data_IF_536211066207
#
_entry.id   IF_536211066207
#
_cell.length_a   1.000
_cell.length_b   1.000
_cell.length_c   1.000
_cell.angle_alpha   90.00
_cell.angle_beta   90.00
_cell.angle_gamma   90.00
#
_symmetry.space_group_name_H-M   'P 1'
#
loop_
_entity.id
_entity.type
_entity.pdbx_description
1 polymer ?
2 non-polymer ?
3 water ?
#
# COMPACT_ATOMS: atom_id res chain seq x y z
N UNK A 22 -9.04 17.76 -5.95
CA UNK A 22 -8.12 18.49 -5.04
C UNK A 22 -6.65 18.03 -5.20
N UNK A 23 -6.26 16.99 -4.48
CA UNK A 23 -4.84 16.73 -4.17
C UNK A 23 -4.02 16.04 -5.28
N UNK A 24 -2.86 16.62 -5.59
CA UNK A 24 -1.92 16.03 -6.53
C UNK A 24 -0.95 15.08 -5.82
N UNK A 25 -0.45 14.10 -6.57
CA UNK A 25 0.44 13.07 -6.06
C UNK A 25 1.75 13.04 -6.87
N UNK A 26 2.87 12.86 -6.17
CA UNK A 26 4.18 12.71 -6.77
C UNK A 26 4.22 11.31 -7.39
N UNK A 27 5.02 11.11 -8.42
CA UNK A 27 4.99 9.82 -9.11
C UNK A 27 5.65 8.74 -8.27
N UNK A 28 5.40 7.49 -8.61
CA UNK A 28 6.06 6.38 -7.98
C UNK A 28 7.02 5.76 -9.00
N UNK A 29 8.20 5.37 -8.54
CA UNK A 29 9.12 4.51 -9.25
C UNK A 29 8.75 3.08 -8.86
N UNK A 30 8.00 2.42 -9.74
CA UNK A 30 7.48 1.08 -9.53
C UNK A 30 8.49 0.06 -10.03
N UNK A 31 9.10 -0.64 -9.10
CA UNK A 31 10.15 -1.60 -9.42
C UNK A 31 9.57 -2.98 -9.32
N UNK A 32 9.67 -3.73 -10.41
CA UNK A 32 9.12 -5.06 -10.46
C UNK A 32 10.29 -5.99 -10.71
N UNK A 33 10.37 -7.08 -9.97
CA UNK A 33 11.36 -8.08 -10.22
C UNK A 33 10.68 -9.44 -10.34
N UNK A 34 11.23 -10.25 -11.21
CA UNK A 34 10.72 -11.58 -11.41
C UNK A 34 12.02 -12.40 -11.44
N UNK A 35 11.96 -13.68 -11.12
CA UNK A 35 13.00 -14.48 -11.73
C UNK A 35 12.52 -14.94 -13.11
N UNK A 36 11.36 -15.59 -13.18
CA UNK A 36 10.92 -16.35 -14.37
C UNK A 36 11.12 -15.55 -15.64
N UNK A 37 10.79 -14.26 -15.55
CA UNK A 37 11.02 -13.30 -16.61
C UNK A 37 9.81 -13.18 -17.51
N UNK A 42 5.79 -9.30 -20.48
CA UNK A 42 4.39 -9.64 -20.78
C UNK A 42 3.45 -8.99 -19.76
N UNK A 43 3.72 -9.25 -18.47
CA UNK A 43 2.95 -8.64 -17.37
C UNK A 43 3.15 -7.12 -17.32
N UNK A 44 4.41 -6.71 -17.44
CA UNK A 44 4.74 -5.29 -17.62
C UNK A 44 3.92 -4.70 -18.77
N UNK A 45 3.88 -5.40 -19.89
CA UNK A 45 3.04 -4.99 -21.04
C UNK A 45 1.61 -4.72 -20.60
N UNK A 46 1.04 -5.70 -19.91
CA UNK A 46 -0.32 -5.64 -19.44
C UNK A 46 -0.52 -4.42 -18.54
N UNK A 47 0.47 -4.16 -17.68
CA UNK A 47 0.33 -3.11 -16.69
C UNK A 47 0.23 -1.75 -17.35
N UNK A 48 1.03 -1.54 -18.39
CA UNK A 48 1.09 -0.23 -19.07
C UNK A 48 -0.16 0.05 -19.92
N UNK A 49 -0.86 -1.02 -20.33
CA UNK A 49 -2.09 -0.90 -21.11
C UNK A 49 -3.29 -0.63 -20.21
N UNK A 54 -1.25 6.12 -15.07
CA UNK A 54 -0.42 7.31 -15.02
C UNK A 54 1.07 6.92 -14.96
N UNK A 55 1.46 5.92 -15.75
CA UNK A 55 2.80 5.34 -15.65
C UNK A 55 3.40 5.18 -17.03
N UNK A 56 4.71 5.44 -17.14
CA UNK A 56 5.46 5.26 -18.37
C UNK A 56 6.51 4.15 -18.19
N UNK A 57 6.82 3.46 -19.28
CA UNK A 57 7.79 2.37 -19.21
C UNK A 57 9.20 2.91 -19.34
N UNK A 58 10.08 2.58 -18.42
CA UNK A 58 11.47 2.87 -18.63
C UNK A 58 12.05 1.79 -19.58
N UNK A 59 12.90 2.21 -20.52
CA UNK A 59 13.63 1.24 -21.31
C UNK A 59 15.08 1.21 -20.82
N UNK A 60 15.57 0.02 -20.47
CA UNK A 60 16.93 -0.15 -20.01
C UNK A 60 17.94 -0.30 -21.15
N UNK A 61 19.19 0.00 -20.85
CA UNK A 61 20.32 -0.30 -21.72
C UNK A 61 20.85 -1.67 -21.36
N UNK A 62 21.26 -2.46 -22.36
CA UNK A 62 21.88 -3.74 -22.10
C UNK A 62 23.02 -4.03 -23.07
N UNK A 63 23.98 -4.84 -22.63
CA UNK A 63 25.02 -5.36 -23.53
C UNK A 63 24.71 -6.73 -24.16
N UNK A 64 23.63 -7.38 -23.75
CA UNK A 64 23.29 -8.67 -24.38
C UNK A 64 22.74 -8.48 -25.79
N UNK A 65 22.85 -9.51 -26.61
CA UNK A 65 22.29 -9.46 -27.98
C UNK A 65 20.77 -9.40 -27.95
N UNK A 66 20.18 -8.72 -28.93
CA UNK A 66 18.74 -8.73 -29.13
C UNK A 66 18.30 -10.14 -29.53
N UNK A 67 17.18 -10.58 -28.98
CA UNK A 67 16.61 -11.90 -29.31
C UNK A 67 15.53 -11.71 -30.36
N UNK A 68 15.05 -12.84 -30.92
CA UNK A 68 14.11 -12.76 -32.03
C UNK A 68 12.87 -12.03 -31.55
N UNK A 69 12.43 -11.06 -32.34
CA UNK A 69 11.25 -10.27 -31.98
C UNK A 69 11.51 -9.01 -31.19
N UNK A 70 12.69 -8.87 -30.59
CA UNK A 70 13.01 -7.69 -29.80
C UNK A 70 13.39 -6.53 -30.73
N UNK A 71 13.07 -5.32 -30.28
CA UNK A 71 13.32 -4.12 -31.06
C UNK A 71 14.01 -3.10 -30.19
N UNK A 72 15.09 -2.53 -30.76
CA UNK A 72 15.76 -1.38 -30.19
C UNK A 72 14.76 -0.29 -29.81
N UNK A 73 14.92 0.25 -28.61
CA UNK A 73 14.12 1.37 -28.15
C UNK A 73 12.78 0.98 -27.55
N UNK A 74 12.41 -0.29 -27.71
CA UNK A 74 11.17 -0.82 -27.15
C UNK A 74 11.49 -1.83 -26.06
N UNK A 75 12.29 -2.84 -26.36
CA UNK A 75 12.64 -3.83 -25.35
C UNK A 75 13.83 -3.41 -24.53
N UNK A 76 14.89 -2.97 -25.23
CA UNK A 76 16.07 -2.38 -24.62
C UNK A 76 16.68 -1.37 -25.57
N UNK A 77 17.61 -0.57 -25.06
CA UNK A 77 18.65 0.01 -25.90
C UNK A 77 19.83 -0.97 -25.91
N UNK A 78 20.12 -1.54 -27.07
CA UNK A 78 21.16 -2.54 -27.21
C UNK A 78 22.50 -1.88 -27.63
N UNK A 79 23.52 -2.02 -26.78
CA UNK A 79 24.84 -1.44 -27.01
C UNK A 79 25.93 -2.45 -26.68
N UNK A 80 27.20 -2.13 -26.94
CA UNK A 80 28.27 -3.05 -26.57
C UNK A 80 28.86 -2.63 -25.22
N UNK A 81 29.79 -3.42 -24.70
CA UNK A 81 30.28 -3.20 -23.36
C UNK A 81 30.98 -1.83 -23.24
N UNK A 82 31.77 -1.48 -24.25
CA UNK A 82 32.47 -0.19 -24.28
C UNK A 82 31.48 0.96 -24.16
N UNK A 83 30.44 0.94 -24.98
CA UNK A 83 29.45 2.02 -24.96
C UNK A 83 28.66 2.06 -23.64
N UNK A 84 28.35 0.88 -23.12
CA UNK A 84 27.68 0.81 -21.82
C UNK A 84 28.53 1.50 -20.77
N UNK A 85 29.80 1.12 -20.68
CA UNK A 85 30.68 1.77 -19.72
C UNK A 85 30.84 3.28 -19.96
N UNK A 86 30.89 3.69 -21.22
CA UNK A 86 30.97 5.14 -21.52
C UNK A 86 29.75 5.88 -20.98
N UNK A 87 28.58 5.29 -21.19
CA UNK A 87 27.33 5.91 -20.72
C UNK A 87 27.33 6.02 -19.19
N UNK A 88 27.73 4.97 -18.48
CA UNK A 88 27.87 5.08 -17.02
C UNK A 88 28.83 6.21 -16.66
N UNK A 89 29.96 6.30 -17.36
CA UNK A 89 30.98 7.27 -17.00
C UNK A 89 30.53 8.72 -17.18
N UNK A 90 29.60 8.95 -18.11
CA UNK A 90 29.17 10.33 -18.43
C UNK A 90 27.87 10.72 -17.71
N UNK A 91 27.46 9.92 -16.73
CA UNK A 91 26.30 10.27 -15.91
C UNK A 91 24.94 9.88 -16.47
N UNK A 92 24.89 9.17 -17.58
CA UNK A 92 23.63 8.88 -18.26
C UNK A 92 22.88 7.64 -17.74
N UNK A 93 23.54 6.88 -16.86
CA UNK A 93 22.95 5.67 -16.26
C UNK A 93 22.88 5.87 -14.77
N UNK A 94 21.69 5.68 -14.24
CA UNK A 94 21.47 5.95 -12.83
C UNK A 94 21.64 4.67 -12.00
N UNK A 95 21.50 3.51 -12.63
CA UNK A 95 21.70 2.23 -11.94
C UNK A 95 22.22 1.26 -12.96
N UNK A 96 23.08 0.35 -12.54
CA UNK A 96 23.46 -0.74 -13.40
C UNK A 96 23.90 -1.95 -12.59
N UNK A 97 23.78 -3.11 -13.22
CA UNK A 97 24.23 -4.37 -12.64
C UNK A 97 24.65 -5.34 -13.73
N UNK A 98 25.43 -6.33 -13.32
CA UNK A 98 25.73 -7.43 -14.19
C UNK A 98 24.77 -8.56 -13.83
N UNK A 99 24.02 -9.01 -14.83
CA UNK A 99 22.98 -10.02 -14.66
C UNK A 99 23.22 -11.12 -15.68
N UNK A 100 23.55 -12.29 -15.15
CA UNK A 100 23.89 -13.45 -15.95
C UNK A 100 24.83 -13.18 -17.10
N UNK A 101 25.96 -12.53 -16.82
CA UNK A 101 27.00 -12.29 -17.79
C UNK A 101 26.90 -11.06 -18.71
N UNK A 102 25.88 -10.21 -18.53
CA UNK A 102 25.71 -9.00 -19.32
C UNK A 102 25.37 -7.79 -18.42
N UNK A 103 25.69 -6.60 -18.89
CA UNK A 103 25.34 -5.35 -18.18
C UNK A 103 23.92 -4.92 -18.54
N UNK A 104 23.21 -4.37 -17.54
CA UNK A 104 21.91 -3.75 -17.74
C UNK A 104 21.86 -2.53 -16.86
N UNK A 105 21.24 -1.47 -17.35
CA UNK A 105 21.19 -0.21 -16.62
C UNK A 105 19.98 0.66 -16.99
N UNK A 106 19.58 1.45 -16.02
CA UNK A 106 18.46 2.33 -16.16
C UNK A 106 18.95 3.71 -16.53
N UNK A 107 18.47 4.26 -17.64
CA UNK A 107 18.86 5.61 -18.02
C UNK A 107 18.37 6.67 -17.03
N UNK A 108 19.22 7.64 -16.71
CA UNK A 108 18.87 8.70 -15.74
C UNK A 108 17.75 9.59 -16.31
N UNK A 109 17.79 9.80 -17.64
CA UNK A 109 16.92 10.73 -18.38
C UNK A 109 15.41 10.73 -18.05
N UNK A 110 14.96 11.83 -17.45
CA UNK A 110 13.51 12.13 -17.16
C UNK A 110 12.92 11.41 -15.94
N UNK A 111 13.72 10.55 -15.30
CA UNK A 111 13.19 9.72 -14.24
C UNK A 111 12.73 10.60 -13.08
N UNK A 112 13.68 11.34 -12.51
CA UNK A 112 13.40 12.24 -11.38
C UNK A 112 12.48 13.35 -11.86
N UNK A 113 12.71 13.85 -13.08
CA UNK A 113 11.77 14.75 -13.73
C UNK A 113 10.33 14.26 -13.55
N UNK A 114 10.08 13.02 -13.97
CA UNK A 114 8.73 12.48 -14.02
C UNK A 114 8.13 12.33 -12.65
N UNK A 115 8.94 11.93 -11.68
CA UNK A 115 8.50 11.84 -10.28
C UNK A 115 7.93 13.19 -9.83
N UNK A 116 8.66 14.27 -10.11
CA UNK A 116 8.19 15.63 -9.74
C UNK A 116 6.85 16.01 -10.42
N UNK A 117 6.60 15.46 -11.61
CA UNK A 117 5.42 15.80 -12.43
C UNK A 117 4.20 14.98 -12.04
N UNK A 118 4.40 14.03 -11.14
CA UNK A 118 3.33 13.14 -10.75
C UNK A 118 3.22 11.97 -11.69
N UNK A 119 4.24 11.75 -12.51
CA UNK A 119 4.22 10.64 -13.46
C UNK A 119 5.04 9.50 -12.88
N UNK A 120 4.44 8.32 -12.85
CA UNK A 120 5.11 7.12 -12.34
C UNK A 120 5.95 6.48 -13.43
N UNK A 121 6.97 5.74 -13.04
CA UNK A 121 7.81 5.04 -13.96
C UNK A 121 7.86 3.55 -13.59
N UNK A 122 7.71 2.70 -14.60
CA UNK A 122 7.86 1.23 -14.42
C UNK A 122 9.30 0.79 -14.76
N UNK A 123 9.95 0.18 -13.77
CA UNK A 123 11.28 -0.40 -13.92
C UNK A 123 11.18 -1.92 -13.71
N UNK A 124 11.57 -2.72 -14.70
CA UNK A 124 11.55 -4.18 -14.54
C UNK A 124 13.01 -4.61 -14.50
N UNK A 125 13.51 -4.84 -13.29
CA UNK A 125 14.93 -4.99 -13.01
C UNK A 125 15.15 -6.13 -12.02
N UNK A 126 16.40 -6.59 -11.90
CA UNK A 126 16.71 -7.71 -11.02
C UNK A 126 16.83 -7.19 -9.58
N UNK A 127 17.12 -8.08 -8.63
CA UNK A 127 17.16 -7.73 -7.23
C UNK A 127 18.28 -6.73 -6.96
N UNK A 128 19.40 -6.84 -7.67
CA UNK A 128 20.49 -5.88 -7.49
C UNK A 128 20.02 -4.46 -7.79
N UNK A 129 19.26 -4.31 -8.87
CA UNK A 129 18.67 -3.02 -9.23
C UNK A 129 17.60 -2.56 -8.26
N UNK A 130 16.73 -3.47 -7.84
CA UNK A 130 15.71 -3.14 -6.87
C UNK A 130 16.35 -2.67 -5.58
N UNK A 131 17.40 -3.36 -5.14
CA UNK A 131 18.08 -2.99 -3.89
C UNK A 131 18.67 -1.59 -3.99
N UNK A 132 19.30 -1.30 -5.12
CA UNK A 132 19.90 0.01 -5.35
C UNK A 132 18.83 1.13 -5.28
N UNK A 133 17.72 0.95 -5.99
CA UNK A 133 16.63 1.93 -5.90
C UNK A 133 16.05 2.12 -4.51
N UNK A 134 15.83 1.01 -3.80
CA UNK A 134 15.30 1.11 -2.44
C UNK A 134 16.28 1.85 -1.51
N UNK A 135 17.58 1.67 -1.71
CA UNK A 135 18.61 2.34 -0.93
C UNK A 135 18.71 3.83 -1.29
N UNK A 136 18.71 4.16 -2.58
CA UNK A 136 18.98 5.54 -2.98
C UNK A 136 17.75 6.44 -3.07
N UNK A 137 16.57 5.87 -3.29
CA UNK A 137 15.36 6.67 -3.55
C UNK A 137 14.15 6.09 -2.84
N UNK A 138 14.36 5.67 -1.59
CA UNK A 138 13.37 4.93 -0.78
C UNK A 138 12.00 5.54 -0.81
N UNK A 139 11.93 6.87 -0.66
CA UNK A 139 10.66 7.57 -0.54
C UNK A 139 9.81 7.56 -1.81
N UNK A 140 10.43 7.32 -2.98
CA UNK A 140 9.70 7.33 -4.24
C UNK A 140 9.50 5.95 -4.86
N UNK A 141 10.10 4.94 -4.26
CA UNK A 141 10.12 3.59 -4.80
C UNK A 141 9.07 2.72 -4.16
N UNK A 142 8.40 1.91 -4.97
CA UNK A 142 7.56 0.83 -4.51
C UNK A 142 8.04 -0.42 -5.23
N UNK A 143 8.42 -1.45 -4.47
CA UNK A 143 9.00 -2.67 -5.06
C UNK A 143 8.08 -3.86 -4.87
N UNK A 144 7.95 -4.66 -5.94
CA UNK A 144 7.09 -5.82 -5.97
C UNK A 144 7.85 -6.99 -6.57
N UNK A 145 7.88 -8.09 -5.84
CA UNK A 145 8.56 -9.29 -6.31
C UNK A 145 7.47 -10.24 -6.83
N UNK A 146 7.64 -10.69 -8.06
CA UNK A 146 6.71 -11.61 -8.69
C UNK A 146 7.27 -13.02 -8.57
N UNK A 147 6.62 -13.82 -7.71
CA UNK A 147 7.05 -15.17 -7.32
C UNK A 147 6.42 -16.23 -8.22
N UNK A 148 7.21 -17.20 -8.71
CA UNK A 148 6.56 -18.31 -9.38
C UNK A 148 5.79 -19.17 -8.40
N UNK A 149 4.79 -19.93 -8.87
CA UNK A 149 3.95 -20.70 -7.93
C UNK A 149 4.68 -21.92 -7.33
N UNK A 150 5.70 -22.40 -8.02
CA UNK A 150 6.51 -23.52 -7.53
C UNK A 150 7.79 -23.57 -8.34
N UNK A 151 8.74 -24.35 -7.85
CA UNK A 151 9.99 -24.57 -8.56
C UNK A 151 9.77 -25.30 -9.87
N UNK A 152 8.89 -26.31 -9.85
CA UNK A 152 8.62 -27.08 -11.04
C UNK A 152 8.03 -26.15 -12.11
N UNK A 153 7.14 -25.24 -11.74
CA UNK A 153 6.60 -24.28 -12.71
C UNK A 153 7.66 -23.30 -13.19
N UNK A 154 8.52 -22.85 -12.29
CA UNK A 154 9.65 -21.98 -12.67
C UNK A 154 10.56 -22.68 -13.70
N UNK A 155 10.89 -23.94 -13.45
CA UNK A 155 11.70 -24.74 -14.39
C UNK A 155 11.01 -24.82 -15.76
N UNK A 156 9.70 -25.04 -15.78
CA UNK A 156 8.97 -25.08 -17.06
C UNK A 156 8.91 -23.70 -17.77
N UNK A 157 9.28 -22.61 -17.10
CA UNK A 157 9.25 -21.25 -17.67
C UNK A 157 10.63 -20.65 -17.95
N UNK A 172 21.02 -22.54 -13.87
CA UNK A 172 20.04 -21.56 -14.40
C UNK A 172 18.89 -21.28 -13.42
N UNK A 173 18.39 -22.35 -12.83
CA UNK A 173 17.36 -22.31 -11.81
C UNK A 173 17.99 -21.99 -10.45
N UNK A 174 19.28 -22.30 -10.31
CA UNK A 174 20.03 -21.92 -9.10
C UNK A 174 20.08 -20.43 -9.01
N UNK A 175 20.24 -19.78 -10.16
CA UNK A 175 20.25 -18.34 -10.23
C UNK A 175 18.90 -17.76 -9.83
N UNK A 176 17.84 -18.41 -10.29
CA UNK A 176 16.49 -17.99 -9.99
C UNK A 176 16.23 -18.16 -8.49
N UNK A 177 16.63 -19.30 -7.91
CA UNK A 177 16.47 -19.51 -6.45
C UNK A 177 17.18 -18.44 -5.62
N UNK A 178 18.38 -18.07 -6.04
CA UNK A 178 19.14 -17.04 -5.34
C UNK A 178 18.41 -15.68 -5.44
N UNK A 179 17.93 -15.34 -6.63
CA UNK A 179 17.15 -14.12 -6.82
C UNK A 179 15.93 -14.10 -5.85
N UNK A 180 15.18 -15.20 -5.84
CA UNK A 180 14.02 -15.39 -4.98
C UNK A 180 14.32 -15.20 -3.50
N UNK A 181 15.54 -15.59 -3.08
CA UNK A 181 15.91 -15.43 -1.68
C UNK A 181 15.96 -13.98 -1.23
N UNK A 182 15.97 -13.02 -2.18
CA UNK A 182 15.92 -11.58 -1.85
C UNK A 182 14.51 -10.97 -1.75
N UNK A 183 13.48 -11.80 -1.89
CA UNK A 183 12.07 -11.37 -1.87
C UNK A 183 11.67 -10.62 -0.61
N UNK A 184 12.25 -11.03 0.52
CA UNK A 184 11.86 -10.43 1.79
C UNK A 184 12.14 -8.98 1.91
N UNK A 185 13.08 -8.48 1.12
CA UNK A 185 13.40 -7.04 1.09
C UNK A 185 12.43 -6.18 0.25
N UNK A 186 11.54 -6.82 -0.51
CA UNK A 186 10.59 -6.10 -1.39
C UNK A 186 9.34 -5.65 -0.62
N UNK A 187 8.71 -4.56 -1.06
CA UNK A 187 7.52 -4.05 -0.35
C UNK A 187 6.34 -5.02 -0.43
N UNK A 188 6.11 -5.56 -1.62
CA UNK A 188 5.05 -6.50 -1.89
C UNK A 188 5.57 -7.75 -2.56
N UNK A 189 4.82 -8.85 -2.41
CA UNK A 189 5.11 -10.10 -3.11
C UNK A 189 3.80 -10.64 -3.67
N UNK A 190 3.84 -11.10 -4.91
CA UNK A 190 2.66 -11.66 -5.59
C UNK A 190 3.08 -12.99 -6.19
N UNK A 191 2.28 -14.03 -5.97
CA UNK A 191 2.48 -15.32 -6.59
C UNK A 191 1.82 -15.26 -7.96
N UNK A 192 2.62 -15.47 -8.99
CA UNK A 192 2.16 -15.38 -10.36
C UNK A 192 1.60 -16.70 -10.95
N UNK A 193 0.37 -17.03 -10.60
CA UNK A 193 -0.35 -18.17 -11.18
C UNK A 193 -0.72 -17.87 -12.63
N UNK A 194 -1.45 -16.78 -12.80
CA UNK A 194 -1.89 -16.28 -14.10
C UNK A 194 -1.39 -14.86 -14.31
N UNK A 195 -0.75 -14.63 -15.45
CA UNK A 195 -0.24 -13.30 -15.83
C UNK A 195 -1.25 -12.17 -15.68
N UNK A 196 -2.46 -12.41 -16.17
CA UNK A 196 -3.49 -11.39 -16.13
C UNK A 196 -3.84 -11.01 -14.70
N UNK A 197 -3.97 -12.00 -13.82
CA UNK A 197 -4.27 -11.74 -12.41
C UNK A 197 -3.13 -10.93 -11.75
N UNK A 198 -1.91 -11.30 -12.06
CA UNK A 198 -0.72 -10.60 -11.56
C UNK A 198 -0.73 -9.13 -11.96
N UNK A 199 -1.00 -8.89 -13.25
CA UNK A 199 -1.12 -7.55 -13.77
C UNK A 199 -2.19 -6.77 -13.02
N UNK A 200 -3.34 -7.40 -12.74
CA UNK A 200 -4.42 -6.75 -11.99
C UNK A 200 -3.97 -6.34 -10.60
N UNK A 201 -3.28 -7.24 -9.92
CA UNK A 201 -2.82 -7.00 -8.56
C UNK A 201 -1.74 -5.91 -8.53
N UNK A 202 -0.84 -5.93 -9.50
CA UNK A 202 0.14 -4.83 -9.60
C UNK A 202 -0.59 -3.51 -9.82
N UNK A 203 -1.57 -3.51 -10.73
CA UNK A 203 -2.35 -2.27 -11.01
C UNK A 203 -3.02 -1.78 -9.71
N UNK A 204 -3.59 -2.69 -8.94
CA UNK A 204 -4.20 -2.35 -7.65
C UNK A 204 -3.21 -1.76 -6.67
N UNK A 205 -1.99 -2.31 -6.63
CA UNK A 205 -0.97 -1.79 -5.71
C UNK A 205 -0.54 -0.40 -6.13
N UNK A 206 -0.41 -0.17 -7.44
CA UNK A 206 0.02 1.14 -7.90
C UNK A 206 -1.05 2.18 -7.51
N UNK A 207 -2.31 1.86 -7.77
CA UNK A 207 -3.42 2.78 -7.48
C UNK A 207 -3.51 3.07 -6.00
N UNK A 208 -3.32 2.05 -5.16
CA UNK A 208 -3.26 2.27 -3.70
C UNK A 208 -2.11 3.20 -3.29
N UNK A 209 -0.93 2.95 -3.84
CA UNK A 209 0.25 3.74 -3.46
C UNK A 209 0.12 5.22 -3.86
N UNK A 210 -0.64 5.49 -4.91
CA UNK A 210 -0.90 6.85 -5.35
C UNK A 210 -1.73 7.65 -4.35
N UNK A 211 -2.48 6.96 -3.50
CA UNK A 211 -3.29 7.57 -2.43
C UNK A 211 -2.59 7.68 -1.10
N UNK A 212 -1.33 7.25 -1.02
CA UNK A 212 -0.61 7.35 0.24
C UNK A 212 -0.47 8.81 0.62
N UNK A 213 -0.67 9.10 1.91
CA UNK A 213 -0.58 10.46 2.40
C UNK A 213 0.81 11.08 2.17
N UNK A 214 1.86 10.30 2.39
CA UNK A 214 3.24 10.78 2.25
C UNK A 214 3.59 11.18 0.81
N UNK A 215 2.81 10.76 -0.19
CA UNK A 215 3.07 11.13 -1.58
C UNK A 215 2.27 12.32 -2.07
N UNK A 216 1.41 12.89 -1.23
CA UNK A 216 0.56 13.97 -1.68
C UNK A 216 1.39 15.25 -1.64
N UNK A 217 1.14 16.17 -2.56
CA UNK A 217 1.88 17.42 -2.56
C UNK A 217 1.02 18.51 -1.98
N UNK A 218 1.52 19.21 -0.99
CA UNK A 218 0.84 20.42 -0.47
C UNK A 218 -0.38 20.11 0.38
N UNK A 219 -0.40 18.96 1.03
CA UNK A 219 -1.56 18.58 1.86
C UNK A 219 -1.74 19.58 3.01
N UNK A 220 -0.65 19.93 3.70
CA UNK A 220 -0.80 20.84 4.85
C UNK A 220 -1.35 22.20 4.41
N UNK A 221 -0.80 22.74 3.31
CA UNK A 221 -1.31 23.99 2.74
C UNK A 221 -2.77 23.86 2.30
N UNK A 222 -3.14 22.70 1.74
CA UNK A 222 -4.53 22.48 1.34
C UNK A 222 -5.44 22.53 2.57
N UNK A 223 -5.03 21.87 3.64
CA UNK A 223 -5.83 21.85 4.88
C UNK A 223 -5.95 23.27 5.46
N UNK A 224 -4.87 24.01 5.44
CA UNK A 224 -4.85 25.36 6.00
C UNK A 224 -5.73 26.33 5.22
N UNK A 225 -5.85 26.11 3.91
CA UNK A 225 -6.68 26.97 3.06
C UNK A 225 -8.13 26.50 3.03
N UNK A 226 -8.38 25.20 2.93
CA UNK A 226 -9.76 24.70 2.72
C UNK A 226 -10.50 24.27 3.97
N UNK A 227 -9.77 23.87 5.02
CA UNK A 227 -10.38 23.46 6.29
C UNK A 227 -9.72 24.18 7.46
N UNK A 228 -9.70 25.52 7.41
CA UNK A 228 -8.97 26.31 8.40
C UNK A 228 -9.63 26.21 9.76
N UNK A 229 -8.82 26.17 10.81
CA UNK A 229 -9.34 26.28 12.16
C UNK A 229 -9.52 27.78 12.41
N UNK A 230 -10.67 28.16 12.96
CA UNK A 230 -10.96 29.56 13.23
C UNK A 230 -10.60 29.91 14.67
N UNK A 231 -10.58 31.22 14.94
CA UNK A 231 -10.15 31.81 16.21
C UNK A 231 -9.23 33.02 15.93
N UNK B 21 -1.61 -21.62 -3.44
CA UNK B 21 -1.74 -21.12 -2.04
C UNK B 21 -0.39 -21.22 -1.31
N UNK B 22 0.66 -20.80 -2.02
CA UNK B 22 2.01 -20.70 -1.48
C UNK B 22 2.11 -19.76 -0.27
N UNK B 23 1.54 -18.56 -0.40
CA UNK B 23 1.52 -17.55 0.68
C UNK B 23 0.20 -17.58 1.46
N UNK B 24 0.26 -17.18 2.74
CA UNK B 24 -0.88 -17.33 3.63
C UNK B 24 -1.72 -16.07 3.67
N UNK B 25 -3.03 -16.25 3.87
CA UNK B 25 -3.95 -15.12 3.91
C UNK B 25 -3.63 -14.19 5.08
N UNK B 26 -3.76 -12.91 4.84
CA UNK B 26 -3.24 -11.92 5.73
C UNK B 26 -4.39 -11.04 6.20
N UNK B 27 -4.34 -10.65 7.48
CA UNK B 27 -5.39 -9.88 8.14
C UNK B 27 -4.92 -8.50 8.60
N UNK B 28 -5.70 -7.49 8.29
CA UNK B 28 -5.34 -6.11 8.57
C UNK B 28 -6.41 -5.53 9.51
N UNK B 29 -5.99 -4.63 10.40
CA UNK B 29 -6.92 -3.82 11.16
C UNK B 29 -7.05 -2.50 10.39
N UNK B 30 -8.16 -2.36 9.68
CA UNK B 30 -8.39 -1.25 8.77
C UNK B 30 -9.14 -0.18 9.55
N UNK B 31 -8.46 0.94 9.76
CA UNK B 31 -8.99 2.03 10.55
C UNK B 31 -9.44 3.10 9.56
N UNK B 32 -10.74 3.42 9.60
CA UNK B 32 -11.29 4.51 8.82
C UNK B 32 -11.76 5.62 9.74
N UNK B 33 -11.39 6.85 9.39
CA UNK B 33 -11.86 8.02 10.11
C UNK B 33 -12.43 9.04 9.15
N UNK B 34 -13.38 9.80 9.67
CA UNK B 34 -13.86 10.99 8.97
C UNK B 34 -14.09 12.11 10.02
N UNK B 35 -14.50 13.29 9.57
CA UNK B 35 -15.00 14.21 10.59
C UNK B 35 -16.26 13.63 11.24
N UNK B 36 -16.36 13.71 12.57
CA UNK B 36 -17.47 13.11 13.30
C UNK B 36 -18.80 13.84 13.09
N UNK B 42 -22.46 4.36 6.13
CA UNK B 42 -22.41 4.91 4.77
C UNK B 42 -21.28 4.27 3.97
N UNK B 43 -20.06 4.80 4.09
CA UNK B 43 -18.93 4.23 3.35
C UNK B 43 -18.62 2.84 3.92
N UNK B 44 -18.60 2.73 5.25
CA UNK B 44 -18.46 1.46 5.97
C UNK B 44 -19.40 0.36 5.46
N UNK B 45 -20.70 0.62 5.49
CA UNK B 45 -21.69 -0.35 5.03
C UNK B 45 -21.37 -0.89 3.63
N UNK B 46 -21.13 0.02 2.70
CA UNK B 46 -20.85 -0.36 1.32
C UNK B 46 -19.61 -1.27 1.19
N UNK B 47 -18.60 -1.03 2.04
CA UNK B 47 -17.35 -1.82 1.96
C UNK B 47 -17.59 -3.27 2.38
N UNK B 48 -18.37 -3.46 3.44
CA UNK B 48 -18.64 -4.78 3.99
C UNK B 48 -19.58 -5.63 3.11
N UNK B 49 -20.56 -4.98 2.48
CA UNK B 49 -21.51 -5.68 1.61
C UNK B 49 -20.92 -5.91 0.23
N UNK B 54 -12.70 -10.22 2.55
CA UNK B 54 -12.38 -10.92 3.79
C UNK B 54 -12.27 -9.97 5.01
N UNK B 55 -13.29 -9.16 5.25
CA UNK B 55 -13.28 -8.23 6.40
C UNK B 55 -14.57 -8.24 7.19
N UNK B 56 -14.45 -8.15 8.51
CA UNK B 56 -15.57 -8.11 9.40
C UNK B 56 -15.69 -6.77 10.14
N UNK B 57 -16.93 -6.43 10.47
CA UNK B 57 -17.19 -5.22 11.21
C UNK B 57 -16.79 -5.43 12.69
N UNK B 58 -16.43 -4.34 13.36
CA UNK B 58 -16.26 -4.32 14.79
C UNK B 58 -17.40 -3.44 15.31
N UNK B 59 -17.96 -3.80 16.44
CA UNK B 59 -19.00 -2.98 17.05
C UNK B 59 -18.37 -2.32 18.29
N UNK B 60 -18.41 -0.99 18.34
CA UNK B 60 -17.86 -0.24 19.45
C UNK B 60 -18.85 -0.09 20.62
N UNK B 61 -18.31 0.19 21.80
CA UNK B 61 -19.07 0.58 22.97
C UNK B 61 -19.17 2.10 22.99
N UNK B 62 -20.31 2.62 23.43
CA UNK B 62 -20.47 4.05 23.61
C UNK B 62 -21.39 4.39 24.77
N UNK B 63 -21.16 5.57 25.34
CA UNK B 63 -22.00 6.12 26.39
C UNK B 63 -23.04 7.11 25.87
N UNK B 64 -23.00 7.42 24.58
CA UNK B 64 -24.05 8.29 24.03
C UNK B 64 -25.36 7.55 23.95
N UNK B 65 -26.46 8.30 23.92
CA UNK B 65 -27.78 7.71 23.76
C UNK B 65 -27.97 7.07 22.37
N UNK B 66 -28.72 5.98 22.31
CA UNK B 66 -29.11 5.40 21.05
C UNK B 66 -30.00 6.38 20.31
N UNK B 67 -29.77 6.53 19.01
CA UNK B 67 -30.57 7.40 18.19
C UNK B 67 -31.67 6.59 17.53
N UNK B 68 -32.63 7.26 16.91
CA UNK B 68 -33.73 6.58 16.22
C UNK B 68 -33.18 5.59 15.21
N UNK B 69 -33.70 4.37 15.24
CA UNK B 69 -33.29 3.33 14.29
C UNK B 69 -32.15 2.43 14.75
N UNK B 70 -31.36 2.91 15.72
CA UNK B 70 -30.17 2.19 16.18
C UNK B 70 -30.54 1.05 17.13
N UNK B 71 -29.71 0.01 17.10
CA UNK B 71 -29.93 -1.20 17.88
C UNK B 71 -28.66 -1.67 18.56
N UNK B 72 -28.79 -1.97 19.84
CA UNK B 72 -27.76 -2.57 20.65
C UNK B 72 -27.16 -3.79 19.96
N UNK B 73 -25.83 -3.84 19.88
CA UNK B 73 -25.13 -4.98 19.31
C UNK B 73 -25.00 -4.92 17.80
N UNK B 74 -25.68 -3.95 17.18
CA UNK B 74 -25.58 -3.74 15.76
C UNK B 74 -24.81 -2.46 15.50
N UNK B 75 -25.32 -1.34 15.98
CA UNK B 75 -24.68 -0.05 15.77
C UNK B 75 -23.58 0.23 16.80
N UNK B 76 -23.92 0.02 18.07
CA UNK B 76 -23.02 0.10 19.20
C UNK B 76 -23.51 -0.83 20.31
N UNK B 77 -22.63 -1.08 21.27
CA UNK B 77 -23.03 -1.49 22.61
C UNK B 77 -23.22 -0.22 23.43
N UNK B 78 -24.47 0.05 23.80
CA UNK B 78 -24.79 1.29 24.52
C UNK B 78 -24.74 1.03 26.04
N UNK B 79 -23.86 1.75 26.74
CA UNK B 79 -23.70 1.63 28.20
C UNK B 79 -23.71 3.03 28.83
N UNK B 80 -23.73 3.11 30.16
CA UNK B 80 -23.58 4.41 30.81
C UNK B 80 -22.10 4.62 31.18
N UNK B 81 -21.77 5.82 31.65
CA UNK B 81 -20.37 6.17 31.91
C UNK B 81 -19.70 5.27 32.94
N UNK B 82 -20.44 4.86 33.98
CA UNK B 82 -19.89 3.99 35.03
C UNK B 82 -19.49 2.65 34.45
N UNK B 83 -20.39 2.09 33.66
CA UNK B 83 -20.17 0.78 33.09
C UNK B 83 -19.03 0.82 32.08
N UNK B 84 -18.97 1.88 31.29
CA UNK B 84 -17.86 2.05 30.37
C UNK B 84 -16.52 2.03 31.08
N UNK B 85 -16.41 2.76 32.18
CA UNK B 85 -15.13 2.85 32.91
C UNK B 85 -14.80 1.49 33.52
N UNK B 86 -15.81 0.76 33.96
CA UNK B 86 -15.64 -0.61 34.44
C UNK B 86 -15.13 -1.55 33.33
N UNK B 87 -15.60 -1.38 32.09
CA UNK B 87 -15.09 -2.19 30.99
C UNK B 87 -13.63 -1.86 30.65
N UNK B 88 -13.21 -0.62 30.90
CA UNK B 88 -11.83 -0.21 30.69
C UNK B 88 -10.89 -0.77 31.77
N UNK B 89 -11.36 -0.80 33.01
CA UNK B 89 -10.56 -1.34 34.11
C UNK B 89 -10.26 -2.83 33.92
N UNK B 90 -11.28 -3.63 33.62
CA UNK B 90 -11.11 -5.09 33.51
C UNK B 90 -10.45 -5.58 32.23
N UNK B 91 -10.06 -4.65 31.36
CA UNK B 91 -9.31 -4.96 30.15
C UNK B 91 -10.14 -5.29 28.93
N UNK B 92 -11.46 -5.13 29.00
CA UNK B 92 -12.34 -5.54 27.90
C UNK B 92 -12.40 -4.54 26.77
N UNK B 93 -11.90 -3.34 27.02
CA UNK B 93 -11.77 -2.30 25.99
C UNK B 93 -10.30 -1.98 25.73
N UNK B 94 -9.88 -2.13 24.47
CA UNK B 94 -8.45 -2.02 24.09
C UNK B 94 -8.06 -0.60 23.67
N UNK B 95 -9.07 0.23 23.40
CA UNK B 95 -8.89 1.63 22.97
C UNK B 95 -10.14 2.34 23.41
N UNK B 96 -9.99 3.56 23.93
CA UNK B 96 -11.13 4.40 24.24
C UNK B 96 -10.76 5.86 24.15
N UNK B 97 -11.75 6.68 23.79
CA UNK B 97 -11.57 8.10 23.69
C UNK B 97 -12.87 8.78 24.09
N UNK B 98 -12.76 10.04 24.49
CA UNK B 98 -13.92 10.91 24.57
C UNK B 98 -14.09 11.68 23.27
N UNK B 99 -15.26 11.55 22.69
CA UNK B 99 -15.55 12.14 21.41
C UNK B 99 -16.81 12.96 21.56
N UNK B 100 -16.63 14.27 21.48
CA UNK B 100 -17.71 15.24 21.64
C UNK B 100 -18.63 14.98 22.82
N UNK B 101 -18.03 14.80 23.99
CA UNK B 101 -18.75 14.70 25.26
C UNK B 101 -19.13 13.30 25.71
N UNK B 102 -18.85 12.28 24.89
CA UNK B 102 -19.23 10.91 25.19
C UNK B 102 -18.05 9.97 24.99
N UNK B 103 -18.14 8.78 25.59
CA UNK B 103 -17.06 7.85 25.54
C UNK B 103 -17.37 6.85 24.46
N UNK B 104 -16.32 6.44 23.74
CA UNK B 104 -16.42 5.39 22.76
C UNK B 104 -15.19 4.49 22.89
N UNK B 105 -15.38 3.21 22.63
CA UNK B 105 -14.24 2.30 22.70
C UNK B 105 -14.42 1.03 21.92
N UNK B 106 -13.28 0.44 21.55
CA UNK B 106 -13.26 -0.76 20.74
C UNK B 106 -13.06 -1.95 21.68
N UNK B 107 -13.97 -2.93 21.63
CA UNK B 107 -13.74 -4.10 22.47
C UNK B 107 -12.54 -4.92 22.01
N UNK B 108 -11.77 -5.43 22.97
CA UNK B 108 -10.63 -6.29 22.73
C UNK B 108 -11.01 -7.60 22.01
N UNK B 109 -12.20 -8.12 22.31
CA UNK B 109 -12.66 -9.46 21.90
C UNK B 109 -12.51 -9.82 20.43
N UNK B 110 -11.63 -10.78 20.14
CA UNK B 110 -11.43 -11.40 18.79
C UNK B 110 -10.55 -10.61 17.79
N UNK B 111 -10.06 -9.45 18.20
CA UNK B 111 -9.34 -8.59 17.28
C UNK B 111 -7.99 -9.23 16.93
N UNK B 112 -7.21 -9.55 17.95
CA UNK B 112 -5.89 -10.17 17.76
C UNK B 112 -6.00 -11.57 17.14
N UNK B 113 -7.00 -12.33 17.60
CA UNK B 113 -7.22 -13.68 17.07
C UNK B 113 -7.61 -13.65 15.57
N UNK B 114 -8.38 -12.62 15.20
CA UNK B 114 -8.81 -12.46 13.81
C UNK B 114 -7.65 -12.10 12.89
N UNK B 115 -6.72 -11.29 13.38
CA UNK B 115 -5.50 -10.98 12.62
C UNK B 115 -4.67 -12.25 12.40
N UNK B 116 -4.66 -13.14 13.38
CA UNK B 116 -3.93 -14.43 13.26
C UNK B 116 -4.60 -15.39 12.27
N UNK B 117 -5.93 -15.33 12.17
CA UNK B 117 -6.69 -16.17 11.23
C UNK B 117 -6.61 -15.71 9.77
N UNK B 118 -6.05 -14.52 9.53
CA UNK B 118 -6.03 -13.93 8.19
C UNK B 118 -7.27 -13.08 7.94
N UNK B 119 -8.03 -12.82 9.01
CA UNK B 119 -9.30 -12.10 8.91
C UNK B 119 -9.11 -10.63 9.28
N UNK B 120 -9.57 -9.74 8.41
CA UNK B 120 -9.37 -8.31 8.59
C UNK B 120 -10.54 -7.76 9.39
N UNK B 121 -10.29 -6.67 10.13
CA UNK B 121 -11.34 -6.03 10.92
C UNK B 121 -11.48 -4.57 10.53
N UNK B 122 -12.72 -4.12 10.36
CA UNK B 122 -13.00 -2.71 10.07
C UNK B 122 -13.34 -1.94 11.33
N UNK B 123 -12.55 -0.91 11.64
CA UNK B 123 -12.78 -0.01 12.76
C UNK B 123 -13.12 1.37 12.23
N UNK B 124 -14.29 1.89 12.59
CA UNK B 124 -14.67 3.22 12.15
C UNK B 124 -14.62 4.08 13.41
N UNK B 125 -13.51 4.82 13.56
CA UNK B 125 -13.17 5.52 14.79
C UNK B 125 -12.57 6.90 14.50
N UNK B 126 -12.49 7.73 15.53
CA UNK B 126 -12.02 9.11 15.36
C UNK B 126 -10.50 9.12 15.33
N UNK B 127 -9.93 10.31 15.21
CA UNK B 127 -8.48 10.41 15.09
C UNK B 127 -7.76 9.93 16.36
N UNK B 128 -8.33 10.20 17.54
CA UNK B 128 -7.72 9.70 18.81
C UNK B 128 -7.59 8.19 18.79
N UNK B 129 -8.66 7.52 18.37
CA UNK B 129 -8.61 6.08 18.20
C UNK B 129 -7.61 5.64 17.15
N UNK B 130 -7.60 6.30 16.01
CA UNK B 130 -6.65 5.94 14.95
C UNK B 130 -5.21 6.07 15.41
N UNK B 131 -4.91 7.15 16.11
CA UNK B 131 -3.54 7.41 16.61
C UNK B 131 -3.16 6.28 17.59
N UNK B 132 -4.08 5.90 18.45
CA UNK B 132 -3.82 4.84 19.44
C UNK B 132 -3.48 3.53 18.72
N UNK B 133 -4.28 3.16 17.72
CA UNK B 133 -4.03 1.92 16.99
C UNK B 133 -2.76 1.94 16.21
N UNK B 134 -2.46 3.07 15.57
CA UNK B 134 -1.20 3.21 14.88
C UNK B 134 0.02 3.08 15.81
N UNK B 135 -0.10 3.52 17.06
CA UNK B 135 1.00 3.40 18.04
C UNK B 135 1.05 2.04 18.75
N UNK B 136 -0.10 1.44 18.98
CA UNK B 136 -0.25 0.19 19.71
C UNK B 136 0.08 -1.03 18.82
N UNK B 137 -0.34 -0.98 17.56
CA UNK B 137 -0.34 -2.18 16.72
C UNK B 137 0.10 -1.80 15.32
N UNK B 138 1.18 -1.04 15.21
CA UNK B 138 1.57 -0.43 13.95
C UNK B 138 1.65 -1.44 12.81
N UNK B 139 2.22 -2.60 13.10
CA UNK B 139 2.45 -3.60 12.07
C UNK B 139 1.16 -4.21 11.50
N UNK B 140 0.04 -4.13 12.22
CA UNK B 140 -1.20 -4.71 11.75
C UNK B 140 -2.24 -3.70 11.22
N UNK B 141 -1.99 -2.41 11.45
CA UNK B 141 -2.97 -1.38 11.20
C UNK B 141 -2.77 -0.72 9.85
N UNK B 142 -3.87 -0.47 9.14
CA UNK B 142 -3.83 0.40 7.99
C UNK B 142 -4.83 1.54 8.23
N UNK B 143 -4.39 2.80 8.21
CA UNK B 143 -5.34 3.91 8.48
C UNK B 143 -5.64 4.74 7.22
N UNK B 144 -6.92 5.14 7.10
CA UNK B 144 -7.41 5.89 5.97
C UNK B 144 -8.29 7.01 6.48
N UNK B 145 -7.97 8.24 6.09
CA UNK B 145 -8.81 9.38 6.47
C UNK B 145 -9.68 9.75 5.29
N UNK B 146 -10.99 9.83 5.52
CA UNK B 146 -11.96 10.18 4.48
C UNK B 146 -12.31 11.66 4.60
N UNK B 147 -11.79 12.46 3.69
CA UNK B 147 -11.94 13.92 3.71
C UNK B 147 -13.21 14.32 2.99
N UNK B 148 -14.00 15.25 3.54
CA UNK B 148 -15.08 15.78 2.72
C UNK B 148 -14.51 16.65 1.57
N UNK B 149 -15.31 16.88 0.53
CA UNK B 149 -14.76 17.62 -0.61
C UNK B 149 -14.61 19.10 -0.36
N UNK B 150 -15.30 19.61 0.65
CA UNK B 150 -15.17 21.02 1.01
C UNK B 150 -15.77 21.24 2.37
N UNK B 151 -15.49 22.40 2.94
CA UNK B 151 -16.02 22.76 4.22
C UNK B 151 -17.53 22.98 4.16
N UNK B 152 -18.02 23.46 3.02
CA UNK B 152 -19.45 23.66 2.86
C UNK B 152 -20.17 22.31 2.83
N UNK B 153 -19.63 21.35 2.09
CA UNK B 153 -20.22 20.02 2.06
C UNK B 153 -20.22 19.44 3.46
N UNK B 154 -19.10 19.61 4.16
CA UNK B 154 -18.98 19.19 5.55
C UNK B 154 -20.06 19.88 6.40
N UNK B 155 -20.19 21.20 6.28
CA UNK B 155 -21.14 21.96 7.12
C UNK B 155 -22.60 21.55 6.89
N UNK B 156 -22.94 21.20 5.65
CA UNK B 156 -24.31 20.79 5.30
C UNK B 156 -24.52 19.29 5.51
N UNK B 157 -23.72 18.68 6.39
CA UNK B 157 -23.81 17.24 6.65
C UNK B 157 -23.77 16.98 8.15
N UNK B 171 -19.15 26.67 16.19
CA UNK B 171 -18.10 25.97 16.93
C UNK B 171 -17.87 24.55 16.42
N UNK B 172 -18.93 23.96 15.86
CA UNK B 172 -18.86 22.60 15.32
C UNK B 172 -17.90 22.49 14.12
N UNK B 173 -17.91 23.47 13.23
CA UNK B 173 -16.99 23.48 12.07
C UNK B 173 -15.52 23.61 12.52
N UNK B 174 -15.31 24.39 13.57
CA UNK B 174 -14.00 24.51 14.22
C UNK B 174 -13.54 23.15 14.77
N UNK B 175 -14.49 22.43 15.38
CA UNK B 175 -14.25 21.03 15.85
C UNK B 175 -13.84 20.07 14.72
N UNK B 176 -14.54 20.15 13.59
CA UNK B 176 -14.28 19.29 12.44
C UNK B 176 -12.92 19.61 11.83
N UNK B 177 -12.62 20.91 11.69
CA UNK B 177 -11.33 21.33 11.14
C UNK B 177 -10.18 20.79 11.98
N UNK B 178 -10.34 20.80 13.31
CA UNK B 178 -9.33 20.23 14.19
C UNK B 178 -9.17 18.69 13.94
N UNK B 179 -10.27 17.97 13.83
CA UNK B 179 -10.20 16.53 13.52
C UNK B 179 -9.43 16.32 12.19
N UNK B 180 -9.87 17.06 11.18
CA UNK B 180 -9.27 17.00 9.86
C UNK B 180 -7.77 17.27 9.85
N UNK B 181 -7.30 18.16 10.72
CA UNK B 181 -5.87 18.48 10.78
C UNK B 181 -5.01 17.26 11.02
N UNK B 182 -5.60 16.23 11.60
CA UNK B 182 -4.85 15.02 11.90
C UNK B 182 -4.66 14.09 10.70
N UNK B 183 -5.26 14.40 9.56
CA UNK B 183 -5.21 13.46 8.44
C UNK B 183 -3.78 13.25 7.93
N UNK B 184 -2.87 14.19 8.18
CA UNK B 184 -1.46 14.03 7.82
C UNK B 184 -0.75 12.84 8.42
N UNK B 185 -1.27 12.32 9.54
CA UNK B 185 -0.67 11.20 10.23
C UNK B 185 -1.24 9.84 9.75
N UNK B 186 -2.26 9.88 8.91
CA UNK B 186 -2.88 8.64 8.40
C UNK B 186 -2.07 8.09 7.22
N UNK B 187 -2.15 6.80 7.00
CA UNK B 187 -1.41 6.14 5.91
C UNK B 187 -1.91 6.60 4.56
N UNK B 188 -3.22 6.73 4.44
CA UNK B 188 -3.89 7.16 3.24
C UNK B 188 -4.92 8.23 3.51
N UNK B 189 -5.14 9.09 2.52
CA UNK B 189 -6.19 10.09 2.54
C UNK B 189 -6.98 10.03 1.23
N UNK B 190 -8.30 10.08 1.34
CA UNK B 190 -9.19 9.99 0.19
C UNK B 190 -10.21 11.10 0.30
N UNK B 191 -10.44 11.82 -0.79
CA UNK B 191 -11.48 12.84 -0.82
C UNK B 191 -12.76 12.15 -1.26
N UNK B 192 -13.80 12.27 -0.46
CA UNK B 192 -15.06 11.58 -0.70
C UNK B 192 -15.99 12.39 -1.60
N UNK B 193 -15.73 12.35 -2.91
CA UNK B 193 -16.60 13.00 -3.91
C UNK B 193 -17.86 12.16 -4.17
N UNK B 194 -17.67 10.85 -4.19
CA UNK B 194 -18.70 9.88 -4.55
C UNK B 194 -18.56 8.67 -3.63
N UNK B 195 -19.61 8.35 -2.87
CA UNK B 195 -19.56 7.28 -1.87
C UNK B 195 -19.08 5.96 -2.45
N UNK B 196 -19.58 5.60 -3.62
CA UNK B 196 -19.24 4.32 -4.21
C UNK B 196 -17.77 4.31 -4.66
N UNK B 197 -17.32 5.37 -5.31
CA UNK B 197 -15.91 5.55 -5.67
C UNK B 197 -15.03 5.43 -4.42
N UNK B 198 -15.38 6.13 -3.36
CA UNK B 198 -14.62 6.01 -2.10
C UNK B 198 -14.55 4.56 -1.60
N UNK B 199 -15.70 3.86 -1.61
CA UNK B 199 -15.75 2.43 -1.26
C UNK B 199 -14.82 1.58 -2.11
N UNK B 200 -14.86 1.79 -3.44
CA UNK B 200 -13.94 1.04 -4.33
C UNK B 200 -12.48 1.37 -4.02
N UNK B 201 -12.17 2.65 -3.75
CA UNK B 201 -10.76 2.98 -3.44
C UNK B 201 -10.29 2.34 -2.12
N UNK B 202 -11.16 2.35 -1.12
CA UNK B 202 -10.82 1.69 0.13
C UNK B 202 -10.62 0.19 -0.10
N UNK B 203 -11.53 -0.44 -0.84
CA UNK B 203 -11.42 -1.88 -1.14
C UNK B 203 -10.10 -2.17 -1.89
N UNK B 204 -9.67 -1.26 -2.76
CA UNK B 204 -8.38 -1.36 -3.44
C UNK B 204 -7.16 -1.27 -2.52
N UNK B 205 -7.20 -0.36 -1.55
CA UNK B 205 -6.16 -0.20 -0.57
C UNK B 205 -6.05 -1.41 0.34
N UNK B 206 -7.19 -1.93 0.77
CA UNK B 206 -7.20 -3.13 1.57
C UNK B 206 -6.52 -4.30 0.83
N UNK B 207 -6.88 -4.47 -0.45
CA UNK B 207 -6.35 -5.59 -1.27
C UNK B 207 -4.87 -5.48 -1.46
N UNK B 208 -4.40 -4.26 -1.65
CA UNK B 208 -2.98 -3.98 -1.85
C UNK B 208 -2.21 -4.32 -0.57
N UNK B 209 -2.68 -3.80 0.55
CA UNK B 209 -2.03 -4.03 1.85
C UNK B 209 -1.95 -5.50 2.23
N UNK B 210 -2.88 -6.31 1.76
CA UNK B 210 -2.84 -7.74 2.05
C UNK B 210 -1.69 -8.44 1.32
N UNK B 211 -1.11 -7.80 0.31
CA UNK B 211 0.03 -8.35 -0.43
C UNK B 211 1.39 -7.84 0.07
N UNK B 212 1.40 -7.07 1.14
CA UNK B 212 2.63 -6.57 1.72
C UNK B 212 3.47 -7.72 2.23
N UNK B 213 4.73 -7.71 1.87
CA UNK B 213 5.65 -8.78 2.22
C UNK B 213 5.78 -8.93 3.73
N UNK B 214 5.81 -7.82 4.45
CA UNK B 214 5.96 -7.88 5.90
C UNK B 214 4.79 -8.58 6.62
N UNK B 215 3.65 -8.75 5.96
CA UNK B 215 2.51 -9.45 6.58
C UNK B 215 2.46 -10.95 6.33
N UNK B 216 3.34 -11.45 5.47
CA UNK B 216 3.39 -12.89 5.26
C UNK B 216 4.24 -13.45 6.44
N UNK B 217 3.73 -14.41 7.18
CA UNK B 217 4.53 -15.03 8.25
C UNK B 217 5.22 -16.28 7.71
N UNK B 218 6.46 -16.49 8.14
CA UNK B 218 7.21 -17.66 7.74
C UNK B 218 7.66 -17.63 6.29
N UNK B 219 7.81 -16.44 5.71
CA UNK B 219 8.17 -16.37 4.30
C UNK B 219 9.56 -16.95 4.05
N UNK B 220 10.52 -16.63 4.91
CA UNK B 220 11.89 -17.05 4.72
C UNK B 220 11.96 -18.59 4.69
N UNK B 221 11.24 -19.22 5.61
CA UNK B 221 11.22 -20.67 5.72
C UNK B 221 10.51 -21.26 4.51
N UNK B 222 9.44 -20.60 4.06
CA UNK B 222 8.74 -21.02 2.85
C UNK B 222 9.71 -21.02 1.66
N UNK B 223 10.41 -19.93 1.46
CA UNK B 223 11.32 -19.82 0.32
C UNK B 223 12.45 -20.84 0.41
N UNK B 224 12.96 -21.06 1.61
CA UNK B 224 14.00 -22.06 1.81
C UNK B 224 13.53 -23.46 1.45
N UNK B 225 12.29 -23.80 1.77
CA UNK B 225 11.74 -25.12 1.45
C UNK B 225 11.34 -25.28 0.00
N UNK B 226 10.74 -24.26 -0.61
CA UNK B 226 10.13 -24.36 -1.93
C UNK B 226 11.03 -23.93 -3.07
N UNK B 227 11.98 -23.03 -2.78
CA UNK B 227 12.97 -22.59 -3.77
C UNK B 227 14.40 -22.66 -3.19
N UNK B 228 14.85 -23.87 -2.80
CA UNK B 228 16.13 -24.01 -2.11
C UNK B 228 17.29 -23.61 -3.01
N UNK B 229 18.24 -22.86 -2.46
CA UNK B 229 19.49 -22.60 -3.15
C UNK B 229 20.41 -23.85 -3.03
N UNK B 230 20.85 -24.38 -4.17
CA UNK B 230 21.76 -25.54 -4.21
C UNK B 230 23.03 -25.18 -4.98
X LIG C 1 16.47 -10.52 -19.83
X LIG C 1 15.66 -9.51 -20.58
X LIG C 1 17.90 -10.69 -20.34
X LIG C 1 15.78 -11.82 -19.57
X LIG C 1 16.61 -9.83 -18.38
X LIG C 1 17.52 -10.35 -17.43
X LIG C 1 17.29 -9.69 -16.08
X LIG C 1 17.80 -8.36 -16.10
X LIG C 1 15.85 -9.54 -15.64
X LIG C 1 15.78 -9.74 -14.24
X LIG C 1 15.57 -8.08 -15.83
X LIG C 1 14.53 -7.67 -14.97
X LIG C 1 16.91 -7.47 -15.45
X LIG C 1 17.09 -6.08 -15.90
X LIG C 1 16.63 -5.54 -17.04
X LIG C 1 16.99 -4.26 -17.10
X LIG C 1 17.68 -3.98 -15.95
X LIG C 1 18.29 -2.85 -15.44
X LIG C 1 18.29 -1.72 -16.03
X LIG C 1 18.92 -2.94 -14.27
X LIG C 1 18.95 -4.11 -13.56
X LIG C 1 19.57 -4.14 -12.38
X LIG C 1 18.36 -5.22 -14.00
X LIG C 1 17.74 -5.17 -15.20
X LIG D 1 -21.28 8.86 16.21
X LIG D 1 -21.81 7.49 15.88
X LIG D 1 -21.64 9.34 17.61
X LIG D 1 -21.56 9.89 15.19
X LIG D 1 -19.69 8.70 16.28
X LIG D 1 -18.90 9.82 16.69
X LIG D 1 -17.43 9.61 16.38
X LIG D 1 -16.90 8.65 17.29
X LIG D 1 -17.12 9.11 14.98
X LIG D 1 -15.93 9.73 14.46
X LIG D 1 -16.76 7.66 15.20
X LIG D 1 -15.82 7.20 14.26
X LIG D 1 -16.13 7.71 16.55
X LIG D 1 -16.06 6.38 17.15
X LIG D 1 -17.01 5.40 17.09
X LIG D 1 -16.55 4.35 17.77
X LIG D 1 -15.35 4.69 18.29
X LIG D 1 -14.40 4.02 19.05
X LIG D 1 -14.56 2.84 19.45
X LIG D 1 -13.26 4.66 19.36
X LIG D 1 -13.03 5.92 18.97
X LIG D 1 -11.88 6.50 19.34
X LIG D 1 -13.91 6.61 18.22
X LIG D 1 -15.07 5.99 17.88
#
# INVERSE_FOLDING_TARGET
>A
MAHHHHHHMGTLEAQTQGPGSMLKSVGVILVLSSPSGCGKTTVANKLLEKQKNNIVKSVSVTTRAARKGEKEGKDYYFVDREEFLRLCSNGEIIEHAEVFGNFYGVPRKNLEDNVDKGVSTLLVIDWQGAFKFMEMMREHVVSIFIMPPSMEELRRRLCGRRADDSEVVEARLKGAAFEISHCEAYDYVIVNEDIEETADRISNILRAEQMKTCRQVGLRELLESRFPIED
>B
MAHHHHHHMGTLEAQTQGPGSMLKSVGVILVLSSPSGCGKTTVANKLLEKQKNNIVKSVSVTTRAARKGEKEGKDYYFVDREEFLRLCSNGEIIEHAEVFGNFYGVPRKNLEDNVDKGVSTLLVIDWQGAFKFMEMMREHVVSIFIMPPSMEELRRRLCGRRADDSEVVEARLKGAAFEISHCEAYDYVIVNEDIEETADRISNILRAEQMKTCRQVGLRELLESRFPIED
>C hetero
1 5GP P O1P O2P O3P O5' C5' C4' O4' C3' O3' C2' O2' C1' N9 C8 N7 C5 C6 O6 N1 C2 N2 N3 C4
>D hetero
1 5GP P O1P O2P O3P O5' C5' C4' O4' C3' O3' C2' O2' C1' N9 C8 N7 C5 C6 O6 N1 C2 N2 N3 C4
#
